data_IF_190284108066
#
_entry.id   IF_190284108066
#
_cell.length_a   1.000
_cell.length_b   1.000
_cell.length_c   1.000
_cell.angle_alpha   90.00
_cell.angle_beta   90.00
_cell.angle_gamma   90.00
#
_symmetry.space_group_name_H-M   'P 1'
#
loop_
_entity.id
_entity.type
_entity.pdbx_description
1 polymer ?
#
# COMPACT_ATOMS: atom_id res chain seq x y z
N UNK A 1 -12.01 -19.54 13.64
CA UNK A 1 -10.79 -19.76 12.61
C UNK A 1 -10.87 -18.85 11.54
N UNK A 2 -12.08 -18.01 11.27
CA UNK A 2 -13.18 -17.18 10.59
C UNK A 2 -12.28 -15.68 11.10
N UNK A 3 -12.77 -15.66 12.42
CA UNK A 3 -12.21 -14.15 13.05
C UNK A 3 -10.76 -13.94 13.09
N UNK A 4 -10.11 -15.09 13.23
CA UNK A 4 -8.72 -14.55 13.58
C UNK A 4 -7.62 -14.22 11.77
N UNK A 5 -8.41 -14.92 10.90
CA UNK A 5 -8.27 -14.35 9.06
C UNK A 5 -8.43 -12.93 8.91
N UNK A 6 -9.69 -13.05 9.89
CA UNK A 6 -10.45 -11.28 9.44
C UNK A 6 -9.49 -10.79 10.92
N UNK A 7 -9.14 -10.64 11.51
CA UNK A 7 -8.44 -9.90 12.10
C UNK A 7 -6.74 -9.46 11.54
N UNK A 8 -5.95 -10.53 11.26
CA UNK A 8 -4.76 -10.04 10.43
C UNK A 8 -5.27 -9.60 9.22
N UNK A 9 -6.15 -9.86 8.57
CA UNK A 9 -6.27 -8.48 6.77
C UNK A 9 -6.66 -7.54 7.78
N UNK A 10 -7.31 -7.13 8.83
CA UNK A 10 -7.69 -5.79 9.11
C UNK A 10 -6.49 -5.01 9.52
N UNK A 11 -5.42 -5.85 10.20
CA UNK A 11 -4.34 -5.16 10.87
C UNK A 11 -3.51 -4.64 10.00
N UNK A 12 -3.03 -5.49 8.36
CA UNK A 12 -1.97 -5.56 7.81
C UNK A 12 -2.61 -4.86 6.76
N UNK A 13 -4.02 -4.60 6.82
CA UNK A 13 -4.68 -3.86 5.65
C UNK A 13 -4.52 -2.27 5.85
N UNK A 14 -4.62 -1.96 7.77
CA UNK A 14 -4.38 -0.22 8.38
C UNK A 14 -2.34 -0.59 8.37
N UNK A 15 -2.21 -0.83 8.50
CA UNK A 15 -0.48 -1.14 7.99
C UNK A 15 -0.26 -0.60 6.78
N UNK A 16 -1.13 -1.05 5.73
CA UNK A 16 -0.42 -1.04 4.51
C UNK A 16 -1.34 0.66 3.85
N UNK A 17 -2.09 0.55 4.56
CA UNK A 17 -3.00 1.98 4.27
C UNK A 17 -2.31 3.23 4.80
N UNK A 18 -1.90 3.10 6.35
CA UNK A 18 -0.79 4.13 6.83
C UNK A 18 0.72 4.40 6.06
N UNK A 19 1.00 3.04 5.45
CA UNK A 19 2.07 3.27 4.64
C UNK A 19 1.93 4.24 3.37
N UNK A 20 0.71 3.78 2.66
CA UNK A 20 0.67 4.57 1.58
C UNK A 20 0.09 6.22 1.97
N UNK A 21 0.02 6.48 3.05
CA UNK A 21 -0.30 8.09 3.41
C UNK A 21 1.13 8.56 3.86
N UNK A 22 2.13 7.78 4.40
CA UNK A 22 3.34 8.24 5.16
C UNK A 22 4.11 8.46 3.68
N UNK A 23 4.58 7.27 2.44
CA UNK A 23 5.11 7.75 1.44
C UNK A 23 5.09 8.81 0.23
N UNK A 24 3.72 9.41 0.50
CA UNK A 24 3.41 10.43 -0.51
C UNK A 24 3.89 11.85 0.21
N UNK A 25 3.78 11.90 1.22
CA UNK A 25 4.10 12.53 2.43
C UNK A 25 5.65 12.84 2.21
N UNK A 26 6.58 11.70 2.48
CA UNK A 26 7.85 11.84 1.87
C UNK A 26 8.43 12.11 1.02
N UNK A 27 7.33 12.11 -0.54
CA UNK A 27 7.92 12.72 -1.58
C UNK A 27 7.58 14.31 -2.07
N UNK A 28 6.42 14.63 -1.25
CA UNK A 28 6.76 16.10 -1.24
C UNK A 28 7.71 16.54 -0.19
N UNK A 29 8.36 16.12 0.62
CA UNK A 29 9.46 16.34 1.91
C UNK A 29 10.38 16.50 0.49
N UNK A 30 10.92 15.32 -0.06
CA UNK A 30 12.00 15.13 -1.51
C UNK A 30 11.83 16.20 -2.61
N UNK A 31 10.63 17.11 -2.64
CA UNK A 31 11.30 17.78 -3.80
C UNK A 31 11.32 19.04 -3.32
N UNK A 32 10.54 19.48 -1.91
CA UNK A 32 10.65 21.22 -1.47
C UNK A 32 12.18 21.07 -1.00
N UNK A 33 12.69 20.13 -0.37
CA UNK A 33 14.17 20.13 0.22
C UNK A 33 15.80 20.07 -1.10
N UNK A 34 16.38 21.16 -0.89
CA UNK A 34 17.67 21.77 -1.81
C UNK A 34 18.51 21.22 -1.22
N UNK A 35 18.70 20.42 -0.39
CA UNK A 35 20.18 20.05 0.30
C UNK A 35 20.26 18.36 -0.59
N UNK A 36 21.22 17.66 -0.91
CA UNK A 36 21.39 16.62 -1.68
C UNK A 36 21.72 15.66 -0.16
N UNK A 37 22.27 16.00 0.56
CA UNK A 37 22.43 15.02 1.95
C UNK A 37 21.50 14.52 2.66
N UNK A 38 20.11 15.39 2.37
CA UNK A 38 19.06 14.93 2.88
C UNK A 38 18.15 14.58 2.05
N UNK A 39 18.16 14.54 0.94
CA UNK A 39 17.62 14.13 -0.56
C UNK A 39 17.77 12.82 -0.54
N UNK A 40 19.12 12.67 -0.27
CA UNK A 40 19.52 10.75 -0.41
C UNK A 40 19.24 10.30 0.95
N UNK A 41 19.08 11.02 2.20
CA UNK A 41 18.67 10.10 3.11
C UNK A 41 16.94 9.75 3.49
N UNK A 42 16.16 10.81 2.63
CA UNK A 42 14.44 10.43 2.04
C UNK A 42 14.66 9.67 1.25
N UNK A 43 15.25 9.10 0.49
CA UNK A 43 15.60 8.23 -0.73
C UNK A 43 15.31 6.61 -0.06
N UNK A 44 16.81 6.88 0.67
CA UNK A 44 16.43 5.27 1.79
C UNK A 44 14.87 5.55 2.74
N UNK A 45 14.93 6.43 3.27
CA UNK A 45 13.88 5.97 4.08
C UNK A 45 12.42 5.90 3.37
N UNK A 46 11.59 6.22 1.87
CA UNK A 46 10.95 5.70 1.58
C UNK A 46 11.04 4.52 0.58
N UNK A 47 12.03 3.83 0.18
CA UNK A 47 12.69 2.63 -0.58
C UNK A 47 12.54 1.36 0.36
N UNK A 48 12.88 2.18 2.13
CA UNK A 48 12.81 0.86 2.99
C UNK A 48 11.65 0.70 3.20
N UNK A 49 10.86 2.13 3.55
CA UNK A 49 9.50 1.99 3.74
C UNK A 49 8.54 1.27 3.34
N UNK A 50 8.43 1.85 1.39
CA UNK A 50 8.11 0.47 0.90
C UNK A 50 8.82 -0.34 0.38
N UNK A 51 9.52 -1.34 0.33
CA UNK A 51 10.14 -2.35 0.23
C UNK A 51 9.52 -3.07 1.25
N UNK A 52 10.31 -2.46 3.10
CA UNK A 52 10.33 -3.49 4.16
C UNK A 52 8.40 -3.35 5.10
N UNK A 53 7.94 -2.18 4.67
CA UNK A 53 6.63 -2.16 5.62
C UNK A 53 5.51 -2.39 4.22
N UNK A 54 5.51 -1.49 3.01
CA UNK A 54 4.24 -1.17 2.24
C UNK A 54 4.14 -2.66 1.88
N UNK A 55 4.68 -3.15 0.91
CA UNK A 55 4.64 -4.37 -0.24
C UNK A 55 4.00 -5.36 0.47
N UNK A 56 5.39 -5.67 1.62
CA UNK A 56 4.65 -7.15 2.65
C UNK A 56 3.43 -7.19 3.35
N UNK A 57 2.58 -5.91 3.89
CA UNK A 57 1.63 -5.29 4.58
C UNK A 57 0.70 -5.60 3.28
N UNK A 58 0.89 -5.20 1.92
CA UNK A 58 0.18 -5.42 0.80
C UNK A 58 -0.34 -6.85 0.63
N UNK A 59 0.76 -7.55 0.15
CA UNK A 59 0.59 -9.01 -0.10
C UNK A 59 -0.12 -9.26 0.86
N UNK A 60 0.33 -9.92 1.91
CA UNK A 60 -0.31 -10.47 3.41
C UNK A 60 -2.21 -9.55 3.12
N UNK A 61 -2.34 -8.24 3.39
CA UNK A 61 -3.67 -8.26 3.04
C UNK A 61 -4.43 -8.62 1.76
N UNK A 62 -4.11 -8.41 0.75
CA UNK A 62 -4.87 -9.07 -0.48
C UNK A 62 -4.49 -10.65 -0.23
N UNK A 63 -3.82 -11.43 0.19
CA UNK A 63 -4.01 -12.71 0.46
C UNK A 63 -4.90 -13.54 1.24
N UNK A 64 -4.66 -12.28 2.31
CA UNK A 64 -6.12 -13.00 3.29
C UNK A 64 -7.83 -12.39 3.17
N UNK A 65 -7.52 -11.36 2.21
CA UNK A 65 -9.20 -10.85 2.28
C UNK A 65 -9.39 -12.11 0.58
N UNK A 66 -8.88 -12.07 0.00
CA UNK A 66 -9.20 -13.33 -0.54
C UNK A 66 -9.45 -14.42 -0.46
N UNK A 67 -8.56 -15.48 0.50
CA UNK A 67 -8.59 -16.30 1.84
C UNK A 67 -10.29 -15.86 2.23
N UNK A 68 -10.59 -14.84 2.89
CA UNK A 68 -12.20 -14.69 3.26
C UNK A 68 -13.13 -14.26 2.24
N UNK A 69 -12.67 -14.31 1.47
CA UNK A 69 -13.94 -14.00 0.26
C UNK A 69 -14.15 -15.56 -0.97
N UNK A 70 -13.01 -16.64 0.13
CA UNK A 70 -12.90 -18.00 -0.98
C UNK A 70 -13.98 -18.77 0.21
N UNK A 71 -13.53 -17.94 1.49
CA UNK A 71 -14.02 -19.20 2.63
C UNK A 71 -15.76 -18.73 3.39
N UNK A 72 -16.10 -17.70 2.25
CA UNK A 72 -17.71 -17.27 2.19
C UNK A 72 -18.18 -17.16 0.88
N UNK A 73 -17.69 -17.33 -0.22
CA UNK A 73 -18.23 -17.31 -1.18
C UNK A 73 -19.76 -17.05 -1.67
N UNK A 74 -20.48 -18.02 -0.88
CA UNK A 74 -21.88 -18.22 -1.01
C UNK A 74 -22.39 -16.77 -0.68
N UNK A 75 -22.10 -16.15 0.71
CA UNK A 75 -22.67 -15.44 1.60
C UNK A 75 -22.46 -13.79 0.57
N UNK A 76 -21.00 -14.12 0.28
CA UNK A 76 -19.94 -12.54 0.16
C UNK A 76 -20.23 -12.47 -1.27
N UNK A 77 -20.12 -13.22 -1.88
CA UNK A 77 -20.14 -13.60 -3.49
C UNK A 77 -21.22 -13.01 -4.05
N UNK A 78 -22.45 -12.92 -3.89
CA UNK A 78 -23.83 -12.61 -3.52
C UNK A 78 -24.12 -11.34 -3.57
N UNK A 79 -23.42 -10.38 -2.48
CA UNK A 79 -23.51 -9.44 -1.91
C UNK A 79 -23.31 -8.06 -3.26
N UNK A 80 -23.45 -7.29 -3.80
CA UNK A 80 -23.39 -6.49 -5.20
C UNK A 80 -22.63 -5.32 -3.99
N UNK A 81 -22.33 -5.12 -2.45
CA UNK A 81 -21.49 -4.48 -1.82
C UNK A 81 -19.91 -4.88 -2.09
N UNK A 82 -19.91 -6.50 -2.51
CA UNK A 82 -18.62 -6.81 -2.42
C UNK A 82 -17.92 -6.56 -3.44
N UNK A 83 -18.35 -6.07 -4.83
CA UNK A 83 -17.60 -6.53 -5.86
C UNK A 83 -17.51 -4.50 -5.74
N UNK A 84 -17.84 -3.25 -5.42
CA UNK A 84 -17.88 -2.52 -5.04
C UNK A 84 -16.21 -2.19 -3.78
N UNK A 85 -16.38 -3.26 -3.09
CA UNK A 85 -15.11 -3.35 -2.21
C UNK A 85 -13.72 -3.93 -2.91
N UNK A 86 -13.97 -4.99 -3.58
CA UNK A 86 -13.08 -5.40 -4.52
C UNK A 86 -12.28 -4.54 -5.44
N UNK A 87 -13.50 -3.76 -6.41
CA UNK A 87 -12.97 -2.67 -6.85
C UNK A 87 -11.96 -1.53 -5.95
N UNK A 88 -12.33 -0.87 -5.02
CA UNK A 88 -11.44 0.35 -4.22
C UNK A 88 -10.58 -1.03 -3.84
N UNK A 89 -10.39 -1.98 -3.54
CA UNK A 89 -8.83 -2.71 -3.46
C UNK A 89 -7.86 -2.42 -4.45
N UNK A 90 -8.68 -2.69 -5.79
CA UNK A 90 -7.82 -2.37 -6.57
C UNK A 90 -7.58 -0.99 -7.20
N UNK A 91 -8.16 0.16 -7.05
CA UNK A 91 -7.63 1.33 -6.74
C UNK A 91 -6.61 1.66 -6.28
N UNK A 92 -6.54 0.48 -4.42
CA UNK A 92 -5.59 1.02 -3.55
C UNK A 92 -4.24 0.02 -4.36
N UNK A 93 -4.72 -0.94 -4.75
CA UNK A 93 -3.66 -1.44 -5.26
C UNK A 93 -2.92 -0.87 -6.74
N UNK A 94 -3.64 -0.18 -7.70
CA UNK A 94 -3.07 0.85 -8.18
C UNK A 94 -2.08 2.21 -7.85
N UNK A 95 -2.82 2.49 -6.33
CA UNK A 95 -2.11 3.70 -5.87
C UNK A 95 -0.85 3.17 -5.22
N UNK A 96 -0.46 2.13 -5.08
CA UNK A 96 0.54 1.37 -3.97
C UNK A 96 1.66 1.15 -5.78
N UNK A 97 1.24 1.00 -6.66
CA UNK A 97 1.90 0.80 -7.63
C UNK A 97 2.38 2.24 -8.30
N UNK A 98 1.58 2.71 -8.67
CA UNK A 98 1.97 4.16 -8.21
C UNK A 98 2.84 4.85 -7.56
N UNK A 99 2.92 4.94 -6.53
CA UNK A 99 3.70 5.23 -5.60
C UNK A 99 4.81 4.87 -6.08
N UNK A 100 4.86 3.36 -5.90
CA UNK A 100 6.69 2.66 -6.57
C UNK A 100 6.64 3.32 -7.94
N UNK A 101 6.33 3.70 -8.91
CA UNK A 101 6.57 4.16 -10.19
C UNK A 101 7.34 5.79 -9.49
N UNK A 102 6.83 6.59 -8.39
CA UNK A 102 7.20 7.59 -8.68
C UNK A 102 8.44 7.77 -7.34
N UNK A 103 8.74 6.59 -6.57
CA UNK A 103 10.02 6.71 -5.86
C UNK A 103 10.78 6.45 -7.49
N UNK A 104 10.87 5.76 -7.98
CA UNK A 104 11.34 5.20 -9.16
C UNK A 104 12.38 6.79 -9.74
N UNK A 105 11.22 7.27 -10.04
CA UNK A 105 11.28 8.73 -11.17
C UNK A 105 11.82 9.74 -9.92
N UNK A 106 12.06 9.39 -8.48
CA UNK A 106 12.44 10.91 -7.82
C UNK A 106 14.14 10.16 -7.43
N UNK A 107 14.45 9.08 -7.67
CA UNK A 107 15.63 8.01 -7.79
C UNK A 107 16.35 8.53 -9.17
N UNK A 108 15.74 8.76 -10.09
CA UNK A 108 16.31 9.31 -11.38
C UNK A 108 16.34 10.41 -11.54
N UNK A 109 16.24 11.43 -10.38
CA UNK A 109 16.26 12.96 -10.45
C UNK A 109 15.53 13.64 -10.89
N UNK A 110 14.27 12.97 -11.33
CA UNK A 110 12.87 13.80 -11.81
C UNK A 110 12.48 14.64 -10.84
N UNK A 111 12.76 15.78 -10.95
CA UNK A 111 11.83 17.46 -10.27
C UNK A 111 10.40 16.83 -11.01
N UNK A 112 9.30 16.84 -10.21
CA UNK A 112 7.87 17.26 -10.85
C UNK A 112 7.55 18.04 -11.65
#
# INVERSE_FOLDING_TARGET
>A
MYLWFKAIHIIFMVAWFAGMFYIWRLFVYHAETSSQEVRDQLAIMERKLYRIIMTPAMIITVAFGLALLYLRWTDLGRAGWMHTKLLLVAILIFWHFLAGHYKNRLAEGATF
#
